data_IF_810156456231
#
_entry.id   IF_810156456231
#
_cell.length_a   1.000
_cell.length_b   1.000
_cell.length_c   1.000
_cell.angle_alpha   90.00
_cell.angle_beta   90.00
_cell.angle_gamma   90.00
#
_symmetry.space_group_name_H-M   'P 1'
#
loop_
_entity.id
_entity.type
_entity.pdbx_description
1 polymer ?
#
# COMPACT_ATOMS: atom_id res chain seq x y z
N UNK A 1 -16.10 -15.18 -3.85
CA UNK A 1 -16.21 -13.97 -4.51
C UNK A 1 -14.76 -13.46 -4.70
N UNK A 2 -14.72 -12.53 -5.83
CA UNK A 2 -13.64 -11.24 -6.02
C UNK A 2 -14.22 -9.94 -6.00
N UNK A 3 -13.43 -9.49 -4.65
CA UNK A 3 -13.99 -7.92 -4.20
C UNK A 3 -13.17 -7.05 -4.83
N UNK A 4 -13.78 -6.18 -5.44
CA UNK A 4 -13.06 -4.88 -6.20
C UNK A 4 -12.79 -4.07 -4.89
N UNK A 5 -11.97 -3.66 -4.20
CA UNK A 5 -11.64 -2.74 -3.39
C UNK A 5 -11.48 -1.40 -4.32
N UNK A 6 -12.51 -0.08 -3.91
CA UNK A 6 -11.87 1.16 -4.59
C UNK A 6 -11.03 2.06 -3.04
N UNK A 7 -9.93 2.26 -3.40
CA UNK A 7 -9.00 3.35 -2.28
C UNK A 7 -8.93 4.90 -3.35
N UNK A 8 -9.42 5.55 -2.55
CA UNK A 8 -8.94 7.61 -3.15
C UNK A 8 -6.85 7.45 -2.33
N UNK A 9 -6.67 7.47 -3.22
CA UNK A 9 -5.29 8.08 -3.03
C UNK A 9 -4.71 9.41 -2.01
N UNK A 10 -6.09 10.01 -1.80
CA UNK A 10 -5.84 11.40 -1.05
C UNK A 10 -6.39 10.83 0.07
N UNK A 11 -7.21 9.86 0.71
CA UNK A 11 -7.27 8.67 1.87
C UNK A 11 -6.08 7.87 2.65
N UNK A 12 -4.95 7.96 1.98
CA UNK A 12 -4.10 6.99 2.23
C UNK A 12 -3.33 8.07 3.37
N UNK A 13 -2.48 7.13 4.54
CA UNK A 13 -2.42 7.80 5.52
C UNK A 13 -0.92 7.20 6.12
N UNK A 14 -0.99 5.75 6.06
CA UNK A 14 0.34 5.03 6.52
C UNK A 14 0.43 4.03 5.24
N UNK A 15 1.91 3.19 4.80
CA UNK A 15 1.78 1.80 3.78
C UNK A 15 2.99 1.20 4.62
N UNK A 16 2.53 0.34 4.81
CA UNK A 16 3.54 -0.93 5.89
C UNK A 16 3.89 -1.69 5.42
N UNK A 17 5.22 -1.97 4.48
CA UNK A 17 5.90 -2.94 3.94
C UNK A 17 6.31 -4.32 4.67
N UNK A 18 5.96 -5.35 4.66
CA UNK A 18 6.65 -6.32 5.63
C UNK A 18 6.79 -7.88 4.39
N UNK A 19 7.99 -8.50 4.24
CA UNK A 19 8.72 -9.86 4.20
C UNK A 19 8.81 -10.56 5.46
N UNK A 20 8.32 -11.21 5.26
CA UNK A 20 8.56 -12.33 6.75
C UNK A 20 9.01 -13.65 6.16
N UNK A 21 10.37 -14.07 6.81
CA UNK A 21 11.20 -14.96 6.78
C UNK A 21 12.06 -14.81 5.18
N UNK A 22 12.86 -15.98 5.51
CA UNK A 22 13.74 -16.01 4.20
C UNK A 22 13.47 -16.47 2.86
N UNK A 23 12.39 -17.27 2.86
CA UNK A 23 11.76 -17.22 1.39
C UNK A 23 10.81 -16.32 0.67
N UNK A 24 10.35 -15.53 1.51
CA UNK A 24 9.87 -14.14 1.24
C UNK A 24 10.66 -13.16 0.72
N UNK A 25 12.17 -13.00 1.45
CA UNK A 25 12.80 -12.29 0.98
C UNK A 25 13.47 -12.58 -0.18
N UNK A 26 13.89 -13.97 -0.45
CA UNK A 26 13.89 -14.69 -1.46
C UNK A 26 13.62 -15.01 -2.89
N UNK A 27 12.47 -15.13 -2.80
CA UNK A 27 11.70 -14.63 -3.68
C UNK A 27 10.60 -13.47 -4.28
N UNK A 28 11.39 -12.51 -3.60
CA UNK A 28 10.78 -10.91 -3.51
C UNK A 28 9.88 -10.94 -3.22
N UNK A 29 8.74 -11.56 -2.45
CA UNK A 29 7.52 -11.08 -2.38
C UNK A 29 7.09 -10.54 -0.99
N UNK A 30 5.78 -10.32 -0.38
CA UNK A 30 5.73 -9.40 0.93
C UNK A 30 3.96 -8.90 1.20
N UNK A 31 3.66 -8.29 1.52
CA UNK A 31 2.49 -8.15 2.47
C UNK A 31 2.84 -6.31 2.52
N UNK A 32 1.66 -5.69 1.68
CA UNK A 32 1.31 -4.41 2.03
C UNK A 32 0.14 -3.91 3.07
N UNK A 33 0.50 -3.39 3.94
CA UNK A 33 -0.70 -2.59 4.43
C UNK A 33 -1.25 -1.08 4.51
N UNK A 34 -2.11 -0.62 3.87
CA UNK A 34 -2.43 0.66 3.35
C UNK A 34 -3.45 1.01 4.69
N UNK A 35 -3.25 1.90 5.58
CA UNK A 35 -3.51 2.59 6.38
C UNK A 35 -4.76 3.82 5.40
N UNK A 36 -5.64 4.15 6.26
CA UNK A 36 -6.65 5.08 5.82
C UNK A 36 -7.47 6.03 6.58
N UNK A 37 -7.87 7.36 6.22
CA UNK A 37 -8.26 8.17 6.92
C UNK A 37 -9.70 7.78 7.08
N UNK A 38 -10.55 7.96 8.17
CA UNK A 38 -11.64 8.00 8.67
C UNK A 38 -12.42 6.72 9.06
N UNK A 39 -13.24 6.14 8.71
CA UNK A 39 -14.08 4.48 9.49
C UNK A 39 -13.76 3.76 8.35
N UNK A 40 -12.37 3.75 7.52
CA UNK A 40 -12.58 2.84 6.50
C UNK A 40 -11.27 1.85 6.49
N UNK A 41 -12.05 0.70 5.93
CA UNK A 41 -10.72 -0.60 6.63
C UNK A 41 -9.75 -0.46 5.89
N UNK A 42 -8.82 -1.02 6.87
CA UNK A 42 -7.51 -0.99 6.43
C UNK A 42 -7.21 -2.17 5.28
N UNK A 43 -6.64 -1.61 4.18
CA UNK A 43 -6.53 -2.82 2.85
C UNK A 43 -5.40 -3.55 3.34
N UNK A 44 -4.91 -5.08 2.96
CA UNK A 44 -4.64 -5.79 3.06
C UNK A 44 -3.28 -6.56 1.59
N UNK A 45 -3.10 -6.19 1.22
CA UNK A 45 -2.16 -7.52 -0.49
C UNK A 45 -1.38 -8.06 0.16
N UNK A 46 -1.41 -9.49 0.15
CA UNK A 46 -0.31 -10.54 0.58
C UNK A 46 -0.31 -10.95 -0.99
N UNK A 47 0.93 -11.12 -0.50
CA UNK A 47 2.05 -12.21 -1.74
C UNK A 47 1.76 -11.04 -2.80
N UNK A 48 2.28 -9.57 -2.60
CA UNK A 48 2.67 -8.82 -3.56
C UNK A 48 3.94 -8.91 -3.88
N UNK A 49 4.25 -9.18 -5.39
CA UNK A 49 5.89 -9.11 -6.06
C UNK A 49 6.60 -8.12 -5.67
N UNK A 50 7.80 -8.09 -5.25
CA UNK A 50 8.53 -6.50 -5.20
C UNK A 50 7.64 -5.30 -4.18
N UNK A 51 7.64 -5.97 -2.99
CA UNK A 51 6.74 -4.98 -2.42
C UNK A 51 7.08 -3.89 -1.97
N UNK A 52 8.58 -4.07 -1.79
CA UNK A 52 9.25 -2.52 -1.73
C UNK A 52 9.09 -1.16 -2.35
N UNK A 53 9.46 -1.40 -3.80
CA UNK A 53 8.71 -0.77 -5.36
C UNK A 53 7.03 -0.14 -4.95
N UNK A 54 6.05 -1.67 -4.98
CA UNK A 54 4.42 -0.82 -4.91
C UNK A 54 4.44 -0.20 -3.53
N UNK A 55 5.02 -0.64 -2.12
CA UNK A 55 4.87 0.54 -1.48
C UNK A 55 5.25 1.96 -1.61
N UNK A 56 6.48 2.11 -2.35
CA UNK A 56 7.11 3.31 -2.85
C UNK A 56 6.56 3.84 -3.46
N UNK A 57 5.69 3.06 -4.80
CA UNK A 57 5.20 3.77 -5.55
C UNK A 57 3.54 4.29 -4.98
N UNK A 58 2.81 3.43 -4.13
CA UNK A 58 1.64 3.91 -3.13
C UNK A 58 2.22 5.55 -2.58
N UNK A 59 3.10 5.41 -1.91
CA UNK A 59 3.59 6.72 -1.47
C UNK A 59 3.92 7.61 -1.72
N UNK A 60 4.30 7.61 -3.27
CA UNK A 60 4.77 8.59 -4.13
C UNK A 60 3.57 9.25 -5.00
N UNK A 61 2.85 8.40 -5.40
CA UNK A 61 1.42 8.74 -5.99
C UNK A 61 0.87 9.65 -4.83
N UNK A 62 0.87 9.50 -3.52
CA UNK A 62 -0.26 10.07 -2.29
C UNK A 62 0.53 11.36 -1.97
N UNK A 63 2.38 11.64 -2.12
CA UNK A 63 2.82 12.51 -1.58
C UNK A 63 2.46 13.68 -3.13
N UNK A 64 2.39 13.05 -4.51
CA UNK A 64 2.17 13.40 -6.02
C UNK A 64 0.59 14.21 -5.57
N UNK A 65 -0.07 13.33 -5.50
CA UNK A 65 -1.48 14.10 -4.69
C UNK A 65 -1.74 15.40 -4.06
N UNK A 66 -1.11 15.16 -2.89
CA UNK A 66 -0.84 16.20 -1.82
C UNK A 66 -0.43 17.24 -2.47
N UNK A 67 0.66 17.46 -3.44
CA UNK A 67 1.36 18.54 -3.90
C UNK A 67 0.36 19.03 -5.15
N UNK A 68 -0.41 17.95 -5.85
CA UNK A 68 -1.38 18.66 -6.79
C UNK A 68 -2.76 19.02 -6.26
N UNK A 69 -3.44 18.94 -4.71
CA UNK A 69 -4.59 18.98 -4.32
C UNK A 69 -4.34 19.81 -3.31
N UNK A 70 -3.55 19.78 -2.32
CA UNK A 70 -3.15 20.46 -1.00
C UNK A 70 -2.98 21.58 -1.11
N UNK A 71 -3.77 22.42 -0.81
CA UNK A 71 -3.91 23.95 -0.87
C UNK A 71 -3.93 23.97 0.65
#
# INVERSE_FOLDING_TARGET
DRKISQLSIGDVQDVTVTQKGVLARMFNYGTIVIETAGEQQNYTFTFVPDPYMCGKAIVGAHEENLKQFGN
#
